data_IF_203701931775
#
_entry.id   IF_203701931775
#
_cell.length_a   1.000
_cell.length_b   1.000
_cell.length_c   1.000
_cell.angle_alpha   90.00
_cell.angle_beta   90.00
_cell.angle_gamma   90.00
#
_symmetry.space_group_name_H-M   'P 1'
#
loop_
_entity.id
_entity.type
_entity.pdbx_description
1 polymer ?
#
# COMPACT_ATOMS: atom_id res chain seq x y z
N UNK A 1 -3.58 10.60 -15.34
CA UNK A 1 -3.08 9.59 -14.93
C UNK A 1 -1.68 9.24 -14.44
N UNK A 2 -1.01 8.97 -13.63
CA UNK A 2 0.65 8.54 -13.73
C UNK A 2 0.89 7.16 -12.67
N UNK A 3 2.02 6.80 -13.05
CA UNK A 3 2.33 5.71 -12.38
C UNK A 3 3.61 6.45 -11.38
N UNK A 4 3.59 5.55 -9.99
CA UNK A 4 4.41 6.27 -9.30
C UNK A 4 5.31 5.08 -8.11
N UNK A 5 6.80 5.12 -7.99
CA UNK A 5 7.06 4.65 -6.75
C UNK A 5 6.84 4.74 -5.43
N UNK A 6 5.92 3.85 -4.85
CA UNK A 6 5.67 4.23 -3.09
C UNK A 6 6.58 2.98 -2.24
N UNK A 7 6.00 2.99 -1.14
CA UNK A 7 6.15 2.60 -0.02
C UNK A 7 6.20 0.96 -0.17
N UNK A 8 4.44 1.23 -0.47
CA UNK A 8 4.47 -0.62 -0.99
C UNK A 8 4.76 -1.20 -2.38
N UNK A 9 5.56 -0.38 -3.40
CA UNK A 9 5.38 -0.39 -4.45
C UNK A 9 5.37 -0.01 -5.67
N UNK A 10 5.04 -0.13 -6.80
CA UNK A 10 4.37 0.75 -7.85
C UNK A 10 2.86 0.97 -7.96
N UNK A 11 2.40 2.11 -8.05
CA UNK A 11 1.15 2.31 -7.75
C UNK A 11 0.54 3.16 -8.84
N UNK A 12 -0.60 3.46 -9.43
CA UNK A 12 -1.20 4.22 -10.64
C UNK A 12 -2.18 5.33 -9.54
N UNK A 13 -2.08 6.56 -9.91
CA UNK A 13 -2.85 7.58 -9.14
C UNK A 13 -3.53 8.07 -10.67
N UNK A 14 -4.91 8.89 -10.09
CA UNK A 14 -5.57 9.92 -11.13
C UNK A 14 -5.04 11.05 -10.42
N UNK A 15 -4.57 11.27 -9.20
CA UNK A 15 -4.76 12.05 -8.45
C UNK A 15 -5.89 12.28 -7.17
N UNK A 16 -6.67 11.49 -7.14
CA UNK A 16 -7.76 11.10 -6.55
C UNK A 16 -7.89 9.96 -5.53
N UNK A 17 -7.95 9.00 -6.66
CA UNK A 17 -7.78 7.38 -6.19
C UNK A 17 -6.26 6.94 -6.75
N UNK A 18 -5.42 5.79 -5.63
CA UNK A 18 -4.34 5.04 -5.66
C UNK A 18 -4.65 4.09 -5.71
N UNK A 19 -4.04 2.96 -6.55
CA UNK A 19 -4.03 1.73 -6.47
C UNK A 19 -3.09 1.04 -7.28
N UNK A 20 -2.52 0.16 -6.24
CA UNK A 20 -1.03 -0.94 -6.58
C UNK A 20 -1.34 -1.26 -7.36
N UNK A 21 -0.29 -1.51 -8.38
CA UNK A 21 -0.07 -2.51 -9.72
C UNK A 21 -0.50 -3.87 -8.87
N UNK A 22 -0.98 -4.73 -9.92
CA UNK A 22 -0.38 -6.51 -9.43
C UNK A 22 0.29 -6.98 -10.11
N UNK A 23 0.59 -8.39 -9.18
CA UNK A 23 1.58 -8.69 -10.10
C UNK A 23 1.63 -9.51 -11.00
N UNK A 24 2.09 -8.73 -12.15
CA UNK A 24 1.98 -9.05 -13.35
C UNK A 24 2.30 -8.25 -14.13
N UNK A 25 1.68 -6.86 -13.46
CA UNK A 25 1.50 -5.18 -14.27
C UNK A 25 2.77 -5.15 -13.84
N UNK A 26 3.58 -4.19 -15.37
CA UNK A 26 5.00 -3.67 -15.56
C UNK A 26 4.84 -2.27 -15.67
N UNK A 27 5.51 -1.52 -14.74
CA UNK A 27 5.54 0.07 -14.84
C UNK A 27 5.32 0.57 -16.26
N UNK A 28 6.73 -0.27 -16.97
CA UNK A 28 6.76 0.30 -18.59
C UNK A 28 6.02 -0.09 -19.13
N UNK A 29 4.97 -0.93 -19.26
CA UNK A 29 4.86 -1.78 -20.00
C UNK A 29 2.93 -1.75 -19.90
N UNK A 30 2.13 -1.30 -18.99
CA UNK A 30 0.63 -1.14 -18.59
C UNK A 30 0.08 -0.38 -19.56
N UNK A 31 -0.87 -0.79 -20.01
CA UNK A 31 -1.58 0.41 -20.69
C UNK A 31 -2.61 1.28 -19.90
N UNK A 32 -3.23 2.13 -20.74
CA UNK A 32 -3.85 2.76 -19.60
C UNK A 32 -5.62 2.74 -19.19
N UNK A 33 -5.94 1.94 -20.53
CA UNK A 33 -6.84 0.74 -19.94
C UNK A 33 -6.85 -0.25 -18.63
N UNK A 34 -6.00 -0.70 -18.93
CA UNK A 34 -5.39 -1.92 -17.67
C UNK A 34 -5.46 -0.85 -16.26
N UNK A 35 -4.83 0.26 -16.29
CA UNK A 35 -4.77 0.83 -15.36
C UNK A 35 -5.89 2.04 -14.98
N UNK A 36 -6.73 2.02 -15.81
CA UNK A 36 -8.12 2.50 -15.11
C UNK A 36 -8.96 1.86 -14.83
N UNK A 37 -8.71 0.46 -14.87
CA UNK A 37 -9.13 -0.68 -14.55
C UNK A 37 -9.03 -1.07 -13.24
N UNK A 38 -7.89 -0.74 -12.64
CA UNK A 38 -7.29 -0.43 -11.18
C UNK A 38 -7.80 0.39 -10.37
N UNK A 39 -7.70 1.67 -11.28
CA UNK A 39 -8.56 2.70 -10.07
C UNK A 39 -9.71 2.81 -10.52
N UNK A 40 -10.65 2.17 -10.88
CA UNK A 40 -11.78 2.04 -11.29
C UNK A 40 -12.17 0.87 -9.91
N UNK A 41 -12.02 -0.34 -10.14
CA UNK A 41 -11.71 -1.42 -8.96
C UNK A 41 -11.38 -0.76 -7.53
N UNK A 42 -10.43 0.16 -7.27
CA UNK A 42 -9.61 0.48 -5.86
C UNK A 42 -11.18 1.54 -5.69
N UNK A 43 -12.06 2.51 -6.55
CA UNK A 43 -13.06 3.48 -6.09
C UNK A 43 -14.24 2.19 -6.10
N UNK A 44 -14.74 1.40 -6.62
CA UNK A 44 -15.84 0.36 -6.56
C UNK A 44 -15.71 -0.30 -5.26
N UNK A 45 -14.46 -0.37 -4.92
CA UNK A 45 -14.36 -1.28 -2.92
C UNK A 45 -14.01 -0.44 -2.17
N UNK A 46 -14.09 1.33 -2.34
CA UNK A 46 -14.28 2.42 -1.60
C UNK A 46 -12.94 1.86 -0.75
N UNK A 47 -12.30 3.14 0.60
CA UNK A 47 -11.22 2.91 1.70
C UNK A 47 -11.10 1.73 2.02
N UNK A 48 -10.46 0.84 2.48
CA UNK A 48 -10.08 0.07 2.96
C UNK A 48 -10.53 0.11 4.38
N UNK A 49 -11.33 -0.27 4.77
CA UNK A 49 -11.92 0.09 6.68
C UNK A 49 -10.68 -0.68 7.48
N UNK A 50 -9.56 0.55 7.55
CA UNK A 50 -8.33 -0.58 8.35
C UNK A 50 -9.22 -1.26 10.18
N UNK A 51 -8.58 -2.52 10.09
CA UNK A 51 -9.08 -3.07 11.42
C UNK A 51 -8.56 -2.18 12.36
N UNK A 52 -9.01 -1.54 13.25
CA UNK A 52 -8.78 -1.01 14.61
C UNK A 52 -7.55 -1.85 15.21
N UNK A 53 -6.10 -1.70 14.92
CA UNK A 53 -4.97 -2.21 15.28
C UNK A 53 -5.17 -2.07 17.04
N UNK A 54 -6.18 -3.30 17.55
CA UNK A 54 -5.65 -3.22 19.08
C UNK A 54 -4.34 -3.16 19.17
N UNK A 55 -3.86 -2.09 19.92
CA UNK A 55 -2.63 -1.95 20.43
C UNK A 55 -2.20 -3.12 21.16
N UNK A 56 -1.36 -3.86 20.78
CA UNK A 56 -0.60 -4.73 21.09
C UNK A 56 0.45 -3.89 22.02
N UNK A 57 0.14 -4.01 23.63
CA UNK A 57 1.12 -3.23 24.30
C UNK A 57 2.63 -3.75 24.36
N UNK A 58 3.29 -2.84 24.10
CA UNK A 58 4.79 -3.25 23.97
C UNK A 58 5.11 -3.28 25.32
N UNK A 59 5.20 -4.58 25.78
CA UNK A 59 5.51 -5.37 27.16
C UNK A 59 7.44 -5.10 26.83
N UNK A 60 8.18 -4.30 27.60
CA UNK A 60 9.19 -3.94 27.59
C UNK A 60 10.39 -5.19 27.41
N UNK A 61 11.03 -5.19 26.60
CA UNK A 61 12.25 -6.41 26.93
C UNK A 61 12.73 -5.98 27.84
N UNK A 62 13.37 -7.35 28.86
CA UNK A 62 14.09 -6.92 30.11
C UNK A 62 15.45 -7.23 28.87
N UNK A 63 16.24 -5.87 29.70
CA UNK A 63 17.15 -5.90 29.46
C UNK A 63 18.24 -6.23 30.72
N UNK A 64 18.69 -7.38 30.72
CA UNK A 64 20.03 -7.81 31.90
C UNK A 64 21.20 -7.33 31.76
N UNK A 65 21.68 -6.92 32.81
CA UNK A 65 23.56 -6.67 33.50
C UNK A 65 24.12 -5.72 33.03
N UNK A 66 24.83 -4.88 33.71
CA UNK A 66 25.95 -5.11 33.64
C UNK A 66 26.54 -4.59 34.80
N UNK A 67 27.24 -5.47 35.08
CA UNK A 67 28.37 -5.61 36.53
C UNK A 67 28.33 -3.97 36.80
N UNK A 68 29.27 -3.55 37.58
CA UNK A 68 30.18 -3.11 38.43
C UNK A 68 30.53 -3.08 39.95
#
# INVERSE_FOLDING_TARGET
>A
MVIKDGRFGPYVTDGETNASLRKGDDVASITDERAAELLADRRARGPAKRPARKAARKVPAKKAAKRD
#
